data_IF_389904307848
#
_entry.id   IF_389904307848
#
_cell.length_a   1.000
_cell.length_b   1.000
_cell.length_c   1.000
_cell.angle_alpha   90.00
_cell.angle_beta   90.00
_cell.angle_gamma   90.00
#
_symmetry.space_group_name_H-M   'P 1'
#
loop_
_entity.id
_entity.type
_entity.pdbx_description
1 polymer ?
#
# COMPACT_ATOMS: atom_id res chain seq x y z
N UNK A 1 -10.32 -27.34 21.30
CA UNK A 1 -9.67 -26.82 19.90
C UNK A 1 -8.91 -25.55 20.02
N UNK A 2 -7.51 -26.08 19.39
CA UNK A 2 -6.47 -25.06 19.81
C UNK A 2 -6.46 -23.56 18.46
N UNK A 3 -6.51 -22.26 18.98
CA UNK A 3 -5.80 -21.34 18.41
C UNK A 3 -4.59 -21.48 17.42
N UNK A 4 -4.10 -21.10 16.40
CA UNK A 4 -2.81 -20.76 15.75
C UNK A 4 -3.03 -19.35 15.52
N UNK A 5 -1.89 -19.51 16.05
CA UNK A 5 -0.75 -18.01 15.01
C UNK A 5 0.26 -18.44 14.64
N UNK A 6 0.60 -17.37 13.21
CA UNK A 6 1.44 -17.83 12.82
C UNK A 6 2.31 -16.60 12.48
N UNK A 7 3.59 -16.40 12.72
CA UNK A 7 4.41 -15.22 12.49
C UNK A 7 6.31 -15.64 13.00
N UNK A 8 6.84 -14.61 12.73
CA UNK A 8 8.41 -14.52 13.21
C UNK A 8 8.24 -14.50 14.69
N UNK A 9 7.89 -13.43 15.07
CA UNK A 9 7.77 -12.89 16.58
C UNK A 9 9.48 -12.12 16.79
N UNK A 10 9.52 -11.33 16.19
CA UNK A 10 11.07 -10.97 16.38
C UNK A 10 10.90 -9.34 16.13
N UNK A 11 12.10 -8.75 17.17
CA UNK A 11 11.89 -9.42 18.53
C UNK A 11 10.36 -9.67 19.11
N UNK A 12 10.47 -10.47 20.71
CA UNK A 12 9.34 -11.00 20.85
C UNK A 12 8.55 -10.05 21.76
N UNK A 13 8.18 -9.15 21.15
CA UNK A 13 7.59 -7.92 22.35
C UNK A 13 6.15 -7.75 23.01
N UNK A 14 5.85 -7.00 23.53
CA UNK A 14 4.07 -6.62 24.40
C UNK A 14 3.20 -6.64 23.46
N UNK A 15 3.08 -6.16 22.15
CA UNK A 15 1.98 -6.79 21.72
C UNK A 15 1.51 -7.87 20.70
N UNK A 16 2.82 -8.30 20.76
CA UNK A 16 2.58 -10.17 20.76
C UNK A 16 2.25 -10.98 21.71
N UNK A 17 2.86 -10.30 23.07
CA UNK A 17 2.30 -11.23 24.13
C UNK A 17 0.07 -10.79 24.05
N UNK A 18 -0.06 -9.36 23.94
CA UNK A 18 -1.18 -9.11 24.21
C UNK A 18 -2.57 -9.82 23.32
N UNK A 19 -1.46 -9.97 22.23
CA UNK A 19 -2.66 -10.71 21.19
C UNK A 19 -2.91 -12.62 21.92
N UNK A 20 -1.87 -12.85 22.29
CA UNK A 20 -1.69 -14.57 22.59
C UNK A 20 -2.29 -14.22 24.18
N UNK A 21 -2.76 -13.44 24.89
CA UNK A 21 -2.94 -13.45 26.07
C UNK A 21 -4.43 -12.75 26.31
N UNK A 22 -5.03 -12.59 25.09
CA UNK A 22 -6.46 -12.28 25.14
C UNK A 22 -7.26 -13.59 24.12
N UNK A 23 -6.36 -14.50 23.83
CA UNK A 23 -6.77 -15.77 23.20
C UNK A 23 -6.89 -16.82 24.19
N UNK A 24 -5.58 -16.80 25.07
CA UNK A 24 -5.83 -17.42 26.44
C UNK A 24 -6.61 -17.00 27.44
N UNK A 25 -7.26 -15.84 27.54
CA UNK A 25 -8.00 -15.45 28.35
C UNK A 25 -9.90 -15.69 28.50
N UNK A 26 -9.59 -16.12 26.81
CA UNK A 26 -11.07 -16.65 25.90
C UNK A 26 -10.98 -17.87 26.66
N UNK A 27 -10.09 -18.97 27.18
CA UNK A 27 -9.92 -20.54 27.69
C UNK A 27 -9.85 -21.10 26.29
N UNK A 28 -8.74 -20.64 25.63
CA UNK A 28 -8.59 -21.46 24.33
C UNK A 28 -7.37 -21.93 24.25
N UNK A 29 -6.60 -23.12 23.78
CA UNK A 29 -5.36 -23.39 23.84
C UNK A 29 -4.94 -22.70 23.02
N UNK A 30 -3.63 -22.29 22.63
CA UNK A 30 -3.01 -21.68 21.69
C UNK A 30 -1.70 -22.51 21.36
N UNK A 31 -1.50 -22.35 19.85
CA UNK A 31 -0.15 -23.51 19.18
C UNK A 31 0.20 -21.91 18.02
N UNK A 32 1.36 -21.81 18.59
CA UNK A 32 2.23 -20.61 17.74
C UNK A 32 3.55 -21.73 16.29
N UNK A 33 2.81 -21.58 15.47
CA UNK A 33 3.83 -21.60 14.04
C UNK A 33 4.68 -20.10 13.73
N UNK A 34 5.59 -20.96 14.37
CA UNK A 34 6.88 -20.04 14.37
C UNK A 34 7.60 -20.10 12.91
N UNK A 35 7.69 -19.14 11.77
CA UNK A 35 8.61 -19.30 10.76
C UNK A 35 10.18 -19.93 11.04
N UNK A 36 10.24 -20.07 10.50
CA UNK A 36 12.05 -20.55 10.13
C UNK A 36 13.06 -19.38 9.25
N UNK A 37 12.83 -18.53 9.66
CA UNK A 37 13.52 -17.39 8.89
C UNK A 37 15.25 -17.39 9.05
N UNK A 38 15.76 -17.04 7.60
CA UNK A 38 17.37 -16.20 8.20
C UNK A 38 17.34 -15.45 9.04
N UNK A 39 18.77 -15.35 9.66
CA UNK A 39 19.19 -14.40 10.66
C UNK A 39 20.04 -13.15 9.16
N UNK A 40 19.53 -11.98 10.25
CA UNK A 40 19.75 -10.66 9.43
C UNK A 40 19.87 -9.53 10.45
N UNK A 41 20.56 -8.42 10.11
CA UNK A 41 20.40 -6.98 10.87
C UNK A 41 19.17 -6.90 11.84
N UNK A 42 17.74 -7.19 11.00
CA UNK A 42 16.29 -6.83 11.31
C UNK A 42 15.91 -7.90 11.90
N UNK A 43 16.44 -9.25 12.14
CA UNK A 43 15.95 -10.11 12.34
C UNK A 43 16.95 -11.11 13.09
N UNK A 44 17.76 -10.81 14.16
CA UNK A 44 19.36 -11.07 14.53
C UNK A 44 18.80 -12.57 15.67
N UNK A 45 17.83 -13.00 15.70
CA UNK A 45 17.52 -14.51 16.47
C UNK A 45 17.41 -15.69 15.44
N UNK A 46 17.52 -16.78 15.94
CA UNK A 46 17.73 -18.07 15.43
C UNK A 46 15.87 -18.62 15.77
N UNK A 47 15.42 -19.27 14.92
CA UNK A 47 13.87 -19.63 15.41
C UNK A 47 14.01 -20.88 16.43
N UNK A 48 15.15 -21.19 17.34
CA UNK A 48 15.13 -21.69 18.49
C UNK A 48 15.25 -20.58 19.70
N UNK A 49 16.23 -19.43 19.48
CA UNK A 49 16.25 -18.38 20.08
C UNK A 49 15.03 -18.08 20.44
N UNK A 50 13.95 -18.12 19.35
CA UNK A 50 12.51 -16.86 19.27
C UNK A 50 11.48 -18.18 19.99
N UNK A 51 11.67 -19.62 19.78
CA UNK A 51 11.05 -20.34 20.64
C UNK A 51 11.38 -20.67 22.17
N UNK A 52 12.52 -20.34 22.60
CA UNK A 52 12.95 -20.16 24.29
C UNK A 52 12.45 -18.62 24.24
N UNK A 53 12.51 -17.63 23.27
CA UNK A 53 11.72 -16.62 24.19
C UNK A 53 10.61 -16.33 24.29
N UNK A 54 9.47 -17.41 23.80
CA UNK A 54 8.10 -17.36 23.88
C UNK A 54 7.57 -18.20 25.05
N UNK A 55 8.73 -19.42 24.87
CA UNK A 55 8.52 -20.07 26.33
C UNK A 55 8.85 -19.95 27.62
N UNK A 56 9.90 -18.74 27.76
CA UNK A 56 9.98 -18.25 29.39
C UNK A 56 8.72 -17.64 29.42
N UNK A 57 7.81 -16.90 28.45
CA UNK A 57 6.86 -16.23 28.59
C UNK A 57 5.30 -17.00 29.40
N UNK A 58 5.35 -17.85 28.46
CA UNK A 58 4.04 -18.72 28.46
C UNK A 58 4.33 -20.56 29.01
N UNK A 59 5.45 -20.66 29.29
CA UNK A 59 5.85 -22.40 29.70
C UNK A 59 5.07 -23.11 28.40
N UNK A 60 4.34 -23.95 29.26
CA UNK A 60 3.32 -24.92 28.51
C UNK A 60 1.86 -24.46 28.22
N UNK A 61 1.54 -23.60 28.35
CA UNK A 61 0.27 -22.64 28.14
C UNK A 61 -0.29 -22.40 26.65
N UNK A 62 1.36 -22.42 25.97
CA UNK A 62 1.28 -22.68 24.46
C UNK A 62 2.45 -23.47 23.62
N UNK A 63 1.18 -24.67 22.80
CA UNK A 63 2.13 -25.08 21.94
C UNK A 63 3.23 -24.75 20.97
N UNK A 64 4.42 -24.70 20.66
CA UNK A 64 5.29 -24.10 19.47
C UNK A 64 5.65 -24.80 18.45
N UNK A 65 5.49 -24.90 17.42
CA UNK A 65 5.19 -25.63 16.19
C UNK A 65 6.79 -24.80 15.21
N UNK A 66 7.39 -25.40 14.59
CA UNK A 66 8.33 -24.62 13.52
C UNK A 66 7.85 -25.09 12.14
N UNK A 67 7.79 -23.83 11.65
CA UNK A 67 7.65 -24.10 10.27
C UNK A 67 8.38 -23.65 9.01
N UNK A 68 8.57 -24.02 8.08
CA UNK A 68 9.45 -23.08 6.85
C UNK A 68 8.96 -21.95 6.90
N UNK A 69 9.86 -21.02 6.06
CA UNK A 69 9.21 -19.60 5.64
C UNK A 69 8.29 -19.78 4.89
N UNK A 70 7.26 -18.90 5.11
CA UNK A 70 5.89 -19.43 4.06
C UNK A 70 5.89 -17.66 3.17
N UNK A 71 5.88 -18.11 1.98
CA UNK A 71 5.08 -16.54 1.65
C UNK A 71 3.25 -16.43 1.93
N UNK A 72 2.46 -17.58 1.75
CA UNK A 72 1.10 -17.49 1.64
C UNK A 72 0.33 -18.25 2.62
N UNK A 73 -0.53 -18.26 3.18
CA UNK A 73 -1.21 -19.30 3.89
C UNK A 73 -2.59 -19.38 2.66
N UNK A 74 -2.91 -20.31 2.10
CA UNK A 74 -3.77 -20.84 0.90
C UNK A 74 -5.08 -21.41 1.83
N UNK A 75 -6.06 -21.26 1.51
CA UNK A 75 -7.75 -21.73 2.47
C UNK A 75 -8.79 -22.38 1.68
N UNK A 76 -9.01 -23.45 1.55
CA UNK A 76 -10.45 -23.45 0.69
C UNK A 76 -11.83 -23.57 1.19
N UNK A 77 -12.90 -23.82 0.46
CA UNK A 77 -14.36 -23.98 1.17
C UNK A 77 -14.67 -24.77 2.07
N UNK A 78 -15.49 -24.44 3.06
CA UNK A 78 -15.63 -25.43 4.16
C UNK A 78 -14.14 -26.14 5.05
N UNK A 79 -13.19 -25.59 4.88
CA UNK A 79 -12.06 -25.87 5.71
C UNK A 79 -12.11 -26.32 7.32
N UNK A 80 -13.21 -26.45 8.39
CA UNK A 80 -13.50 -26.73 9.26
C UNK A 80 -12.89 -26.05 10.57
N UNK A 81 -12.32 -24.70 10.33
CA UNK A 81 -11.65 -23.49 11.44
C UNK A 81 -12.59 -22.52 10.70
N UNK A 82 -12.50 -21.79 11.96
CA UNK A 82 -12.60 -20.26 11.32
C UNK A 82 -11.34 -19.23 11.25
N UNK A 83 -11.17 -18.43 10.78
CA UNK A 83 -10.39 -17.13 10.40
C UNK A 83 -11.08 -16.08 10.99
N UNK A 84 -9.82 -15.90 12.40
CA UNK A 84 -10.72 -14.56 13.18
C UNK A 84 -9.30 -13.57 13.60
N UNK A 85 -9.69 -12.60 13.40
CA UNK A 85 -8.83 -11.68 13.52
C UNK A 85 -8.79 -10.98 15.16
N UNK A 86 -7.86 -10.96 15.95
CA UNK A 86 -7.78 -10.39 17.31
C UNK A 86 -7.99 -9.35 17.22
N UNK A 87 -8.08 -8.60 17.88
CA UNK A 87 -8.12 -6.65 17.97
C UNK A 87 -7.80 -6.61 19.09
N UNK A 88 -6.55 -5.45 19.32
CA UNK A 88 -6.36 -5.39 20.34
C UNK A 88 -6.84 -3.63 20.52
N UNK A 89 -6.32 -2.89 21.69
CA UNK A 89 -7.02 -1.67 22.03
C UNK A 89 -5.77 -0.71 21.27
N UNK A 90 -6.04 0.34 20.96
CA UNK A 90 -5.15 1.28 19.86
C UNK A 90 -4.02 1.82 20.75
N UNK A 91 -3.51 1.46 21.63
CA UNK A 91 -2.60 2.00 22.35
C UNK A 91 -1.58 0.53 22.57
N UNK A 92 -1.75 -0.46 22.42
CA UNK A 92 -1.13 -1.84 22.31
C UNK A 92 -0.91 -2.18 20.92
N UNK A 93 -1.95 -1.72 19.96
CA UNK A 93 -1.88 -2.01 18.79
C UNK A 93 -0.57 -1.03 17.96
N UNK A 94 -0.71 0.31 18.57
CA UNK A 94 0.69 1.14 18.67
C UNK A 94 1.94 0.42 19.21
N UNK A 95 1.90 -0.36 20.03
CA UNK A 95 3.28 -1.16 20.65
C UNK A 95 3.57 -2.11 19.60
N UNK A 96 2.99 -3.20 19.25
CA UNK A 96 2.47 -4.32 18.39
C UNK A 96 3.48 -3.72 16.63
N UNK A 97 3.46 -2.50 16.44
CA UNK A 97 4.19 -2.36 15.31
C UNK A 97 5.45 -1.11 15.75
N UNK A 98 6.09 -2.35 15.96
CA UNK A 98 7.77 -2.01 16.07
C UNK A 98 7.45 -0.75 15.44
N UNK A 99 8.39 0.57 15.73
CA UNK A 99 9.04 1.11 15.15
C UNK A 99 9.53 1.85 13.84
N UNK A 100 9.43 0.62 13.10
CA UNK A 100 9.84 0.30 11.60
C UNK A 100 9.26 0.81 10.38
N UNK A 101 7.73 0.62 10.66
CA UNK A 101 7.30 0.78 9.35
C UNK A 101 5.66 1.71 9.70
N UNK A 102 7.04 3.27 9.59
CA UNK A 102 5.48 4.00 9.67
C UNK A 102 5.78 4.71 8.44
N UNK A 103 5.39 4.03 7.28
CA UNK A 103 5.25 4.53 6.06
C UNK A 103 3.68 4.10 6.00
N UNK A 104 2.63 4.57 6.67
CA UNK A 104 1.51 4.97 6.03
C UNK A 104 1.03 5.42 4.88
N UNK A 105 0.79 4.10 3.85
CA UNK A 105 0.88 3.77 2.54
C UNK A 105 0.02 4.94 2.33
N UNK A 106 0.33 5.56 1.10
CA UNK A 106 -0.66 6.92 0.58
C UNK A 106 -1.09 6.92 -0.52
N UNK A 107 -2.41 7.61 -0.87
CA UNK A 107 -2.75 7.69 -2.40
C UNK A 107 -2.48 8.96 -2.13
N UNK A 108 -1.31 9.28 -3.41
CA UNK A 108 -1.01 10.42 -4.14
C UNK A 108 -1.58 10.55 -5.47
N UNK A 109 -2.24 11.48 -5.46
CA UNK A 109 -2.99 11.95 -6.57
C UNK A 109 -2.01 13.41 -6.84
N UNK A 110 -1.62 12.85 -8.61
CA UNK A 110 -1.12 14.15 -9.44
C UNK A 110 -2.08 14.44 -9.94
N UNK A 111 -2.65 15.90 -9.94
CA UNK A 111 -3.41 16.67 -10.99
C UNK A 111 -2.86 17.45 -11.83
N UNK A 112 -3.46 18.14 -12.80
CA UNK A 112 -2.95 19.36 -13.88
C UNK A 112 -3.26 19.07 -15.49
N UNK A 113 -3.48 20.17 -16.10
CA UNK A 113 -3.74 19.54 -17.24
C UNK A 113 -3.10 18.97 -18.30
N UNK A 114 -3.78 18.68 -19.77
CA UNK A 114 -2.87 17.55 -20.52
C UNK A 114 -1.39 17.90 -20.72
N UNK A 115 -0.40 17.15 -20.88
CA UNK A 115 0.93 17.76 -21.00
C UNK A 115 1.73 17.98 -19.95
N UNK A 116 0.88 18.41 -18.42
CA UNK A 116 1.66 19.00 -17.72
C UNK A 116 3.01 18.20 -17.01
N UNK A 117 3.09 17.48 -17.47
CA UNK A 117 4.15 16.25 -16.78
C UNK A 117 3.79 15.24 -16.04
N UNK A 118 2.59 14.81 -15.46
CA UNK A 118 2.18 14.14 -14.59
C UNK A 118 2.96 12.52 -14.99
N UNK A 119 2.49 12.23 -15.86
CA UNK A 119 2.97 10.93 -16.17
C UNK A 119 4.57 10.23 -16.13
N UNK A 120 5.21 11.79 -16.29
CA UNK A 120 6.77 11.56 -16.07
C UNK A 120 7.05 11.57 -14.88
N UNK A 121 6.33 12.83 -13.60
CA UNK A 121 6.46 12.26 -12.59
C UNK A 121 5.99 11.19 -11.88
N UNK A 122 4.97 10.49 -12.27
CA UNK A 122 4.44 9.37 -11.81
C UNK A 122 5.83 8.34 -11.73
N UNK A 123 6.09 7.97 -12.60
CA UNK A 123 6.90 7.13 -13.20
C UNK A 123 8.69 7.59 -11.89
N UNK A 124 9.46 8.23 -12.06
CA UNK A 124 10.01 8.95 -11.03
C UNK A 124 9.76 8.33 -9.56
N UNK A 125 8.61 9.04 -8.88
CA UNK A 125 8.00 8.85 -7.78
C UNK A 125 7.77 7.45 -7.58
N UNK A 126 7.46 6.58 -8.83
CA UNK A 126 7.27 4.90 -8.18
C UNK A 126 8.05 4.23 -8.15
N UNK A 127 9.66 4.69 -8.76
CA UNK A 127 10.53 4.03 -8.15
C UNK A 127 10.91 4.13 -6.13
N UNK A 128 11.25 5.41 -6.39
CA UNK A 128 11.30 5.99 -4.99
C UNK A 128 10.76 5.35 -4.30
N UNK A 129 8.97 5.69 -4.11
CA UNK A 129 8.31 5.49 -2.93
C UNK A 129 7.61 3.31 -2.82
N UNK A 130 7.50 3.11 -3.92
CA UNK A 130 7.60 1.86 -4.08
C UNK A 130 6.37 1.51 -4.15
N UNK A 131 5.74 1.95 -5.38
CA UNK A 131 3.95 2.45 -5.40
C UNK A 131 3.37 1.90 -6.91
N UNK A 132 2.60 1.78 -6.51
CA UNK A 132 1.34 1.23 -8.28
C UNK A 132 1.00 2.71 -8.60
N UNK A 133 1.16 2.47 -9.98
CA UNK A 133 0.42 3.78 -11.25
C UNK A 133 -0.87 3.40 -11.28
N UNK A 134 -1.63 3.89 -10.75
CA UNK A 134 -3.10 4.09 -11.81
C UNK A 134 -2.71 5.56 -12.81
N UNK A 135 -2.72 5.00 -14.36
CA UNK A 135 -2.43 6.02 -15.46
C UNK A 135 -3.83 6.24 -15.43
N UNK A 136 -3.94 7.44 -16.09
CA UNK A 136 -5.37 7.67 -16.65
C UNK A 136 -5.67 7.25 -17.72
N UNK A 137 -4.88 7.03 -18.93
CA UNK A 137 -5.04 6.36 -20.01
C UNK A 137 -5.76 4.99 -19.96
N UNK A 138 -4.45 4.16 -19.20
CA UNK A 138 -4.52 2.59 -18.64
C UNK A 138 -5.84 2.44 -18.06
N UNK A 139 -6.12 3.32 -16.81
CA UNK A 139 -7.83 3.23 -16.36
C UNK A 139 -8.80 4.10 -17.38
N UNK A 140 -8.57 4.12 -18.39
CA UNK A 140 -9.64 4.70 -19.02
C UNK A 140 -10.26 3.32 -20.31
N UNK A 141 -9.27 2.71 -20.39
CA UNK A 141 -9.57 1.32 -21.21
C UNK A 141 -9.64 0.04 -20.44
N UNK A 142 -9.61 0.22 -19.42
CA UNK A 142 -9.46 -0.64 -18.40
C UNK A 142 -11.38 -0.65 -17.75
N UNK A 143 -11.28 -0.14 -16.65
CA UNK A 143 -12.21 0.08 -15.47
C UNK A 143 -13.37 1.16 -15.98
N UNK A 144 -12.91 2.00 -17.14
CA UNK A 144 -13.68 3.26 -17.72
C UNK A 144 -14.14 2.86 -19.37
N UNK A 145 -13.80 1.48 -19.79
CA UNK A 145 -14.24 1.41 -21.06
C UNK A 145 -15.70 2.01 -21.38
N UNK A 146 -15.82 2.59 -22.35
CA UNK A 146 -17.01 3.14 -22.97
C UNK A 146 -17.81 4.49 -22.52
N UNK A 147 -16.81 4.92 -21.50
CA UNK A 147 -16.79 6.40 -20.62
C UNK A 147 -16.19 7.65 -22.07
N UNK A 148 -16.93 8.56 -21.85
CA UNK A 148 -16.79 9.68 -23.19
C UNK A 148 -15.75 10.60 -21.87
N UNK A 149 -15.87 11.79 -22.62
CA UNK A 149 -14.94 12.93 -22.17
C UNK A 149 -16.01 13.83 -21.40
N UNK A 150 -17.23 14.06 -21.31
CA UNK A 150 -18.18 14.89 -20.73
C UNK A 150 -17.68 14.86 -19.45
N UNK A 151 -18.20 16.12 -18.71
CA UNK A 151 -18.03 16.45 -17.02
C UNK A 151 -18.84 14.96 -16.35
N UNK A 152 -19.58 14.22 -16.78
CA UNK A 152 -20.29 13.61 -15.98
C UNK A 152 -19.33 12.45 -16.00
N UNK A 153 -18.81 12.01 -17.21
CA UNK A 153 -17.96 10.33 -17.35
C UNK A 153 -16.80 10.97 -16.99
N UNK A 154 -15.93 12.19 -16.37
CA UNK A 154 -15.04 12.08 -15.74
C UNK A 154 -15.07 12.30 -14.94
N UNK A 155 -16.23 12.89 -14.15
CA UNK A 155 -16.46 12.37 -12.54
C UNK A 155 -16.48 10.84 -12.12
N UNK A 156 -17.28 10.18 -13.10
CA UNK A 156 -17.69 8.44 -13.13
C UNK A 156 -16.19 8.00 -13.19
N UNK A 157 -15.20 8.26 -14.48
CA UNK A 157 -14.15 7.74 -14.54
C UNK A 157 -13.05 8.10 -13.08
N UNK A 158 -12.91 9.49 -12.59
CA UNK A 158 -12.40 9.43 -11.27
C UNK A 158 -12.71 9.22 -9.95
N UNK A 159 -14.06 8.05 -9.87
CA UNK A 159 -14.38 8.01 -8.73
C UNK A 159 -14.27 6.34 -8.51
N UNK A 160 -14.20 5.95 -9.81
CA UNK A 160 -13.40 4.87 -10.30
C UNK A 160 -12.11 4.18 -9.83
N UNK A 161 -11.40 4.96 -10.27
CA UNK A 161 -9.90 5.54 -9.71
C UNK A 161 -10.23 5.65 -8.25
N UNK A 162 -10.44 6.51 -7.70
CA UNK A 162 -10.88 6.50 -6.28
C UNK A 162 -10.45 5.50 -5.49
N UNK A 163 -11.54 4.71 -5.95
CA UNK A 163 -12.02 3.21 -5.26
C UNK A 163 -11.03 2.36 -5.49
N UNK A 164 -10.58 2.41 -6.42
CA UNK A 164 -9.48 1.53 -6.65
C UNK A 164 -7.94 1.77 -5.96
N UNK A 165 -8.00 3.14 -6.38
CA UNK A 165 -6.80 3.17 -4.88
C UNK A 165 -6.79 2.90 -3.48
N UNK A 166 -8.35 3.45 -3.24
CA UNK A 166 -8.34 3.15 -1.67
C UNK A 166 -8.03 1.46 -1.24
N UNK A 167 -8.55 0.44 -2.42
CA UNK A 167 -8.39 -0.61 -2.28
C UNK A 167 -7.23 -1.15 -1.90
N UNK A 168 -6.15 -0.76 -3.30
CA UNK A 168 -4.59 -0.88 -3.23
C UNK A 168 -4.25 -0.40 -1.88
N UNK A 169 -4.57 0.96 -1.75
CA UNK A 169 -3.77 0.95 -0.42
C UNK A 169 -4.28 0.16 0.77
N UNK A 170 -5.44 -0.09 1.05
CA UNK A 170 -5.87 -0.80 2.19
C UNK A 170 -5.10 -2.25 2.20
N UNK A 171 -4.67 -2.58 0.87
CA UNK A 171 -3.70 -3.86 0.88
C UNK A 171 -2.23 -3.46 1.11
N UNK A 172 -1.92 -2.44 1.37
CA UNK A 172 -0.90 -2.42 1.94
C UNK A 172 -0.01 -1.44 0.64
N UNK A 173 -0.34 -1.13 -0.25
CA UNK A 173 0.28 -0.27 -1.17
C UNK A 173 0.89 1.03 -1.30
N UNK A 174 1.39 2.15 -1.82
CA UNK A 174 1.38 3.35 -2.08
C UNK A 174 0.83 3.11 -3.64
N UNK A 175 -0.05 4.20 -3.40
CA UNK A 175 -0.46 4.46 -4.77
C UNK A 175 -0.20 5.92 -5.59
N UNK A 176 -0.16 5.83 -6.81
CA UNK A 176 0.31 6.97 -7.45
C UNK A 176 -1.06 7.50 -8.42
N UNK A 177 -1.87 8.34 -8.39
CA UNK A 177 -2.11 8.03 -9.69
C UNK A 177 -2.50 9.38 -10.35
N UNK A 178 -2.06 9.33 -11.68
CA UNK A 178 -1.87 10.08 -12.62
C UNK A 178 -3.39 10.21 -13.74
N UNK A 179 -3.82 11.08 -12.81
CA UNK A 179 -5.83 11.05 -13.59
C UNK A 179 -6.06 12.73 -13.76
N UNK A 180 -6.45 13.48 -14.85
CA UNK A 180 -6.56 14.93 -14.52
C UNK A 180 -8.19 14.55 -13.61
N UNK A 181 -8.29 16.03 -12.87
CA UNK A 181 -9.29 16.02 -11.79
C UNK A 181 -9.63 16.91 -12.20
N UNK A 182 -10.06 18.19 -13.17
CA UNK A 182 -10.75 18.91 -13.40
C UNK A 182 -11.43 19.71 -12.55
N UNK A 183 -12.79 19.29 -12.13
CA UNK A 183 -13.41 19.54 -11.07
C UNK A 183 -13.33 19.60 -9.68
N UNK A 184 -13.37 21.18 -9.53
CA UNK A 184 -13.07 21.10 -7.35
C UNK A 184 -13.83 20.29 -6.62
N UNK A 185 -15.51 20.06 -7.46
CA UNK A 185 -16.12 19.10 -7.06
C UNK A 185 -16.21 17.66 -7.06
N UNK A 186 -15.79 16.84 -8.00
CA UNK A 186 -15.28 16.27 -8.06
C UNK A 186 -14.17 15.52 -7.56
N UNK A 187 -12.76 16.25 -6.90
CA UNK A 187 -11.45 16.29 -5.96
C UNK A 187 -12.10 16.33 -4.38
N UNK A 188 -13.35 16.95 -4.14
CA UNK A 188 -14.32 16.64 -3.05
C UNK A 188 -14.60 15.89 -2.46
N UNK A 189 -15.28 14.90 -3.76
CA UNK A 189 -15.59 13.67 -3.78
C UNK A 189 -14.25 12.44 -3.84
N UNK A 190 -13.57 13.04 -4.17
CA UNK A 190 -12.04 12.13 -4.12
C UNK A 190 -11.65 11.78 -2.99
N UNK A 191 -11.49 13.04 -2.20
CA UNK A 191 -11.25 13.32 -0.80
C UNK A 191 -11.80 12.48 -0.06
N UNK A 192 -13.31 12.16 0.14
CA UNK A 192 -13.90 11.77 0.90
C UNK A 192 -13.72 10.14 0.46
N UNK A 193 -13.13 9.98 -0.28
CA UNK A 193 -13.04 8.17 -0.86
C UNK A 193 -11.85 8.15 -0.27
N UNK A 194 -10.77 8.35 -0.72
CA UNK A 194 -9.40 8.14 -0.60
C UNK A 194 -8.60 8.76 0.66
N UNK A 195 -8.81 9.88 0.54
CA UNK A 195 -8.13 11.08 1.61
C UNK A 195 -6.83 10.86 0.69
N UNK A 196 -6.33 11.56 -0.33
CA UNK A 196 -5.22 11.51 -1.41
C UNK A 196 -4.60 12.79 -0.81
N UNK A 197 -3.22 13.03 -1.15
CA UNK A 197 -1.90 13.66 -0.93
C UNK A 197 -2.52 13.92 -2.40
N UNK A 198 -2.69 15.40 -2.54
CA UNK A 198 -2.85 15.95 -3.76
C UNK A 198 -1.62 17.10 -4.10
N UNK A 199 -1.03 16.29 -4.88
CA UNK A 199 -0.07 17.15 -5.83
C UNK A 199 -0.61 17.62 -7.24
N UNK A 200 -0.13 19.38 -7.60
CA UNK A 200 -0.58 20.58 -8.28
C UNK A 200 0.25 20.40 -9.27
N UNK A 201 0.25 19.67 -10.41
CA UNK A 201 1.36 20.38 -11.67
C UNK A 201 0.80 21.76 -12.48
N UNK A 202 1.57 22.62 -12.40
CA UNK A 202 1.52 23.98 -13.31
C UNK A 202 1.39 23.60 -14.80
N UNK A 203 1.19 24.62 -15.76
CA UNK A 203 1.43 24.77 -17.05
C UNK A 203 0.39 23.83 -17.80
N UNK A 204 0.40 23.14 -18.99
CA UNK A 204 0.02 22.42 -19.81
C UNK A 204 -1.35 22.47 -20.77
N UNK A 205 -1.74 22.44 -21.42
CA UNK A 205 -2.31 22.66 -22.90
C UNK A 205 -3.87 22.72 -22.28
N UNK A 206 -4.22 24.19 -21.75
CA UNK A 206 -5.44 23.92 -21.70
C UNK A 206 -6.69 24.02 -23.36
N UNK A 207 -7.80 22.61 -22.67
CA UNK A 207 -8.58 22.65 -23.86
C UNK A 207 -9.44 23.14 -23.99
N UNK A 208 -9.93 23.57 -25.31
CA UNK A 208 -10.73 24.70 -25.51
C UNK A 208 -11.84 24.55 -24.79
N UNK A 209 -12.32 22.72 -24.82
CA UNK A 209 -13.70 22.54 -24.10
C UNK A 209 -13.60 21.62 -22.88
N UNK A 210 -12.29 21.76 -22.03
CA UNK A 210 -12.08 21.73 -21.11
C UNK A 210 -11.45 22.08 -19.86
N UNK A 211 -12.82 23.16 -19.62
CA UNK A 211 -12.15 24.23 -18.39
C UNK A 211 -11.19 23.14 -17.37
N UNK A 212 -10.66 23.52 -16.86
CA UNK A 212 -9.45 22.99 -15.54
C UNK A 212 -9.67 24.08 -14.42
N UNK A 213 -9.80 23.93 -13.12
CA UNK A 213 -10.23 24.30 -11.81
C UNK A 213 -8.87 23.68 -11.10
N UNK A 214 -8.08 24.90 -11.30
CA UNK A 214 -7.11 24.71 -10.01
C UNK A 214 -7.63 24.40 -8.79
N UNK A 215 -6.72 23.34 -7.93
CA UNK A 215 -6.73 23.00 -6.51
C UNK A 215 -6.38 24.36 -5.86
N UNK A 216 -7.55 25.18 -5.39
CA UNK A 216 -7.04 26.35 -3.68
C UNK A 216 -5.91 25.32 -2.86
N UNK A 217 -6.12 24.53 -2.22
CA UNK A 217 -5.38 24.33 -1.36
C UNK A 217 -4.87 22.70 -1.80
N UNK A 218 -3.71 22.49 -2.23
CA UNK A 218 -3.02 21.48 -2.67
C UNK A 218 -1.70 21.35 -1.43
N UNK A 219 -1.76 19.80 -1.93
CA UNK A 219 -0.24 19.48 -0.44
C UNK A 219 0.47 19.80 -0.78
N UNK A 220 0.90 19.49 -2.24
CA UNK A 220 2.24 20.34 -2.63
C UNK A 220 2.16 20.84 -4.45
N UNK A 221 2.39 22.09 -4.70
CA UNK A 221 2.33 22.43 -5.75
C UNK A 221 3.50 22.35 -6.23
N UNK A 222 3.53 21.80 -7.78
CA UNK A 222 4.42 21.75 -8.61
C UNK A 222 4.95 23.22 -10.03
N UNK A 223 5.89 23.28 -9.97
CA UNK A 223 5.88 24.59 -11.17
C UNK A 223 6.88 23.88 -12.29
N UNK A 224 6.73 23.47 -13.20
CA UNK A 224 8.03 22.86 -14.44
C UNK A 224 8.62 23.96 -15.03
N UNK A 225 8.47 25.14 -14.89
CA UNK A 225 8.83 26.14 -15.46
C UNK A 225 10.05 26.88 -14.34
N UNK A 226 9.99 26.72 -12.97
CA UNK A 226 10.71 26.96 -11.76
C UNK A 226 11.72 26.27 -11.73
N UNK A 227 11.09 24.55 -11.47
CA UNK A 227 11.86 23.29 -10.83
C UNK A 227 11.71 22.55 -11.72
N UNK A 228 13.43 21.88 -12.35
CA UNK A 228 13.57 20.57 -12.75
C UNK A 228 12.41 19.48 -12.01
N UNK A 229 12.28 18.72 -12.96
CA UNK A 229 11.31 17.37 -12.68
C UNK A 229 12.30 16.56 -11.62
N UNK A 230 13.55 16.59 -11.03
CA UNK A 230 14.58 15.82 -10.38
C UNK A 230 14.04 16.63 -8.88
N UNK A 231 14.13 18.14 -9.00
CA UNK A 231 14.44 18.20 -7.68
C UNK A 231 12.21 18.20 -7.23
N UNK A 232 11.34 18.60 -8.13
CA UNK A 232 10.10 18.12 -7.84
C UNK A 232 9.68 17.02 -7.35
N UNK A 233 10.55 15.82 -7.78
CA UNK A 233 10.51 14.62 -7.20
C UNK A 233 10.45 14.68 -5.85
N UNK A 234 11.97 15.17 -5.65
CA UNK A 234 12.78 15.16 -3.97
C UNK A 234 11.81 15.75 -3.24
N UNK A 235 11.27 16.93 -3.56
CA UNK A 235 10.38 17.91 -2.62
C UNK A 235 8.78 17.02 -2.26
N UNK A 236 8.37 15.82 -3.46
CA UNK A 236 7.37 15.39 -2.90
C UNK A 236 7.92 14.29 -2.43
N UNK A 237 8.84 13.82 -2.47
CA UNK A 237 9.56 12.24 -1.25
C UNK A 237 9.20 12.67 0.23
N UNK A 238 10.08 14.47 0.31
CA UNK A 238 10.07 14.58 1.36
C UNK A 238 9.05 15.45 1.90
N UNK A 239 7.96 15.54 1.62
CA UNK A 239 6.58 15.62 1.95
C UNK A 239 5.81 14.83 2.41
N UNK A 240 5.35 13.69 1.48
CA UNK A 240 5.04 12.53 1.70
C UNK A 240 5.98 11.33 2.35
N UNK A 241 7.30 11.73 2.95
CA UNK A 241 8.13 11.07 3.69
C UNK A 241 8.39 10.11 2.80
N UNK A 242 10.15 9.67 2.33
CA UNK A 242 10.58 7.95 2.38
C UNK A 242 10.32 7.33 2.62
N UNK A 243 10.16 5.96 1.99
CA UNK A 243 9.67 4.59 2.33
C UNK A 243 11.45 4.02 1.85
N UNK A 244 11.91 3.56 3.25
CA UNK A 244 13.31 2.50 2.77
C UNK A 244 13.06 1.29 1.89
N UNK A 245 13.32 1.09 1.22
CA UNK A 245 13.38 -0.38 0.28
C UNK A 245 13.81 -1.33 1.07
N UNK A 246 13.37 -2.30 1.38
CA UNK A 246 13.78 -3.69 1.34
C UNK A 246 14.09 -3.80 0.46
N UNK A 247 15.46 -3.72 0.04
CA UNK A 247 16.29 -4.13 -1.32
C UNK A 247 15.66 -5.39 -2.21
N UNK A 248 16.56 -5.16 -3.48
CA UNK A 248 16.15 -5.63 -4.31
C UNK A 248 15.74 -7.41 -3.99
N UNK A 249 14.53 -7.66 -3.97
CA UNK A 249 14.17 -8.93 -4.75
C UNK A 249 13.88 -8.29 -6.19
N UNK A 250 14.84 -8.52 -7.18
CA UNK A 250 15.11 -8.66 -8.03
C UNK A 250 15.90 -9.40 -8.27
N UNK A 251 15.17 -11.07 -8.75
CA UNK A 251 15.57 -11.77 -9.30
C UNK A 251 14.66 -12.89 -9.78
N UNK A 252 14.51 -12.31 -11.62
CA UNK A 252 13.17 -13.46 -11.82
C UNK A 252 11.67 -13.48 -12.21
N UNK A 253 11.35 -11.95 -12.72
CA UNK A 253 10.50 -11.76 -13.53
C UNK A 253 11.19 -10.75 -14.68
N UNK A 254 11.41 -11.82 -15.52
CA UNK A 254 11.67 -11.20 -17.14
C UNK A 254 10.25 -10.63 -17.85
N UNK A 255 10.19 -9.71 -18.23
CA UNK A 255 8.87 -8.63 -18.81
C UNK A 255 8.49 -9.94 -20.16
N UNK A 256 7.68 -10.31 -19.83
CA UNK A 256 6.54 -10.89 -20.89
C UNK A 256 6.57 -9.53 -21.96
N UNK A 257 6.92 -9.09 -22.82
CA UNK A 257 6.66 -8.64 -24.43
C UNK A 257 6.05 -10.13 -24.73
N UNK A 258 4.43 -9.77 -24.54
CA UNK A 258 3.50 -10.28 -25.74
C UNK A 258 3.39 -9.05 -26.61
N UNK A 259 4.03 -9.51 -28.05
CA UNK A 259 4.37 -9.06 -29.18
C UNK A 259 3.00 -9.74 -29.74
N UNK A 260 1.81 -8.92 -30.13
CA UNK A 260 0.61 -8.93 -30.81
C UNK A 260 1.09 -9.16 -32.20
N UNK A 261 1.37 -10.58 -32.47
CA UNK A 261 1.31 -10.75 -34.22
C UNK A 261 0.32 -11.13 -34.63
N UNK A 262 -0.18 -10.12 -35.57
CA UNK A 262 -1.34 -10.25 -36.42
C UNK A 262 -1.33 -11.11 -37.71
N UNK A 263 -2.07 -11.81 -37.03
CA UNK A 263 -2.56 -12.57 -38.68
C UNK A 263 -2.87 -12.06 -39.54
N UNK A 264 -2.63 -11.76 -40.59
CA UNK A 264 -2.66 -11.63 -42.35
C UNK A 264 -1.97 -12.71 -43.37
#
# INVERSE_FOLDING_TARGET
MKSLFIGRYQPFHKGHKALIDKVLKEGKKVVIALRNTPISEENPYTVKERAEMIKKVYGDEVEIIVIPDIAEVCYGRKVGYKIRRVRLDKQTEEISATRIRNSKKRVIWLTGNVGSGKTALAYLLEERLNAIILDGDEMRQSISYGLGFSKKDREVHNLRVARLAKILKSQGYNVIVSVIAPFASTRKKIHKICKPYWIYIKGGKVGKDMPYEPPKNPDVTIDPTKESLLESMEKIVKEVGEIEHPEKVRNGIEPHLHIIESQT
#
